data_IF_795551007746
#
_entry.id   IF_795551007746
#
_cell.length_a   1.000
_cell.length_b   1.000
_cell.length_c   1.000
_cell.angle_alpha   90.00
_cell.angle_beta   90.00
_cell.angle_gamma   90.00
#
_symmetry.space_group_name_H-M   'P 1'
#
loop_
_entity.id
_entity.type
_entity.pdbx_description
1 polymer ?
#
# COMPACT_ATOMS: atom_id res chain seq x y z
N UNK A 1 1.29 -4.42 -49.23
CA UNK A 1 1.24 -5.37 -47.52
C UNK A 1 1.34 -4.48 -46.81
N UNK A 2 0.79 -3.60 -46.02
CA UNK A 2 1.33 -2.34 -45.10
C UNK A 2 2.42 -2.91 -44.04
N UNK A 3 3.88 -2.84 -44.11
CA UNK A 3 5.10 -2.65 -42.82
C UNK A 3 4.45 -1.67 -42.02
N UNK A 4 3.83 -0.90 -42.27
CA UNK A 4 3.80 -0.46 -41.04
C UNK A 4 2.46 -0.90 -39.83
N UNK A 5 1.54 -1.33 -40.21
CA UNK A 5 0.29 -2.22 -39.64
C UNK A 5 1.03 -3.41 -39.26
N UNK A 6 2.03 -4.33 -39.69
CA UNK A 6 3.17 -5.51 -38.70
C UNK A 6 3.72 -4.86 -37.71
N UNK A 7 4.32 -4.04 -37.70
CA UNK A 7 5.52 -3.28 -36.53
C UNK A 7 4.14 -2.83 -35.69
N UNK A 8 3.14 -2.00 -35.85
CA UNK A 8 1.97 -1.36 -34.81
C UNK A 8 1.53 -2.66 -34.34
N UNK A 9 0.97 -3.47 -35.02
CA UNK A 9 0.86 -5.18 -34.00
C UNK A 9 1.58 -5.77 -33.24
N UNK A 10 2.78 -5.71 -33.95
CA UNK A 10 4.24 -6.54 -33.34
C UNK A 10 4.42 -6.22 -31.84
N UNK A 11 4.44 -4.63 -31.60
CA UNK A 11 4.24 -3.40 -30.57
C UNK A 11 3.39 -3.59 -30.00
N UNK A 12 2.25 -3.72 -30.30
CA UNK A 12 0.85 -3.68 -29.83
C UNK A 12 0.63 -5.17 -28.84
N UNK A 13 0.59 -5.97 -29.29
CA UNK A 13 0.61 -7.46 -29.06
C UNK A 13 1.61 -8.17 -28.82
N UNK A 14 2.89 -8.08 -28.81
CA UNK A 14 4.00 -8.46 -28.17
C UNK A 14 4.29 -7.57 -27.06
N UNK A 15 3.86 -6.44 -26.92
CA UNK A 15 3.92 -6.01 -25.04
C UNK A 15 3.59 -5.88 -24.11
N UNK A 16 2.54 -6.77 -23.85
CA UNK A 16 1.74 -6.89 -23.04
C UNK A 16 0.60 -5.91 -22.76
N UNK A 17 0.34 -4.80 -23.38
CA UNK A 17 -0.14 -3.83 -23.23
C UNK A 17 -1.51 -3.87 -23.97
N UNK A 18 -2.07 -4.22 -24.75
CA UNK A 18 -2.84 -4.17 -25.04
C UNK A 18 -4.10 -5.89 -24.24
N UNK A 19 -3.23 -6.86 -23.32
CA UNK A 19 -3.83 -7.65 -22.54
C UNK A 19 -4.20 -6.76 -21.51
N UNK A 20 -4.00 -5.95 -21.24
CA UNK A 20 -4.29 -5.09 -19.69
C UNK A 20 -4.94 -4.38 -19.94
N UNK A 21 -5.28 -3.48 -21.62
CA UNK A 21 -6.57 -3.04 -21.86
C UNK A 21 -7.62 -3.48 -21.58
N UNK A 22 -7.91 -4.92 -22.50
CA UNK A 22 -9.08 -5.90 -22.49
C UNK A 22 -8.92 -6.78 -20.60
N UNK A 23 -8.30 -6.81 -20.23
CA UNK A 23 -8.36 -7.42 -18.78
C UNK A 23 -9.17 -6.12 -18.11
N UNK A 24 -8.51 -5.01 -18.32
CA UNK A 24 -9.14 -4.11 -17.34
C UNK A 24 -10.90 -3.50 -17.81
N UNK A 25 -11.15 -4.08 -18.82
CA UNK A 25 -12.51 -4.04 -19.74
C UNK A 25 -13.23 -4.86 -18.83
N UNK A 26 -12.95 -6.11 -18.95
CA UNK A 26 -13.57 -7.13 -18.58
C UNK A 26 -13.68 -6.76 -17.26
N UNK A 27 -13.05 -6.19 -16.32
CA UNK A 27 -13.12 -6.45 -14.93
C UNK A 27 -13.83 -5.08 -14.25
N UNK A 28 -13.95 -4.15 -15.21
CA UNK A 28 -14.93 -2.75 -15.17
C UNK A 28 -16.39 -3.66 -15.48
N UNK A 29 -16.18 -4.53 -16.55
CA UNK A 29 -17.63 -5.08 -16.75
C UNK A 29 -18.38 -6.16 -15.79
N UNK A 30 -17.35 -6.65 -14.89
CA UNK A 30 -17.44 -7.47 -13.86
C UNK A 30 -17.95 -7.05 -12.47
N UNK A 31 -17.52 -5.50 -12.11
CA UNK A 31 -17.70 -5.05 -10.97
C UNK A 31 -19.09 -4.31 -11.87
N UNK A 32 -19.69 -4.14 -12.54
CA UNK A 32 -21.00 -2.98 -13.07
C UNK A 32 -21.64 -4.23 -12.83
N UNK A 33 -21.50 -5.34 -12.95
CA UNK A 33 -22.58 -6.83 -12.99
C UNK A 33 -22.76 -7.03 -11.88
N UNK A 34 -21.52 -6.77 -10.98
CA UNK A 34 -21.61 -7.19 -9.37
C UNK A 34 -22.48 -5.93 -8.32
N UNK A 35 -22.43 -4.90 -9.18
CA UNK A 35 -23.06 -3.93 -8.84
C UNK A 35 -24.29 -4.03 -8.90
N UNK A 36 -24.82 -4.28 -10.54
CA UNK A 36 -26.41 -4.54 -10.55
C UNK A 36 -27.29 -5.91 -9.76
N UNK A 37 -25.93 -6.40 -9.56
CA UNK A 37 -27.08 -7.58 -8.91
C UNK A 37 -27.08 -7.97 -7.21
N UNK A 38 -25.84 -6.58 -6.76
CA UNK A 38 -25.96 -6.63 -5.30
C UNK A 38 -26.43 -5.75 -5.03
N UNK A 39 -26.25 -4.44 -5.49
CA UNK A 39 -26.24 -2.87 -5.07
C UNK A 39 -24.76 -2.76 -4.18
N UNK A 40 -25.15 -1.47 -3.66
CA UNK A 40 -23.86 -1.49 -2.63
C UNK A 40 -23.80 -1.40 -1.20
N UNK A 41 -22.49 -2.73 -1.22
CA UNK A 41 -22.66 -2.57 0.15
C UNK A 41 -22.81 -1.60 1.26
N UNK A 42 -23.61 -1.72 2.42
CA UNK A 42 -23.70 -0.88 3.56
C UNK A 42 -22.64 -0.49 3.84
N UNK A 43 -22.43 0.40 5.00
CA UNK A 43 -21.01 1.29 5.20
C UNK A 43 -20.80 0.35 6.37
N UNK A 44 -19.48 -0.19 6.45
CA UNK A 44 -18.95 -0.57 7.86
C UNK A 44 -19.01 0.86 8.74
N UNK A 45 -19.52 0.11 10.00
CA UNK A 45 -20.00 0.84 11.47
C UNK A 45 -18.47 1.27 11.91
N UNK A 46 -17.36 1.25 10.87
CA UNK A 46 -16.22 1.52 11.82
C UNK A 46 -16.83 3.50 11.63
N UNK A 47 -15.90 3.90 12.86
CA UNK A 47 -15.84 5.35 12.95
C UNK A 47 -14.81 6.17 12.18
N UNK A 48 -15.30 6.36 11.05
CA UNK A 48 -14.49 6.69 10.45
C UNK A 48 -13.82 8.24 10.79
N UNK A 49 -12.55 8.51 10.09
CA UNK A 49 -12.22 10.25 10.99
C UNK A 49 -13.26 11.15 10.54
N UNK A 50 -13.42 12.12 11.19
CA UNK A 50 -14.38 13.64 10.68
C UNK A 50 -13.95 13.96 9.55
N UNK A 51 -12.66 13.70 8.83
CA UNK A 51 -12.62 14.23 7.60
C UNK A 51 -13.42 13.15 6.15
N UNK A 52 -13.16 12.26 6.54
CA UNK A 52 -14.15 11.19 5.72
C UNK A 52 -15.11 11.03 5.75
N UNK A 53 -15.88 11.89 7.34
CA UNK A 53 -17.85 11.75 7.03
C UNK A 53 -17.69 13.32 5.86
N UNK A 54 -16.96 14.31 6.05
CA UNK A 54 -16.85 14.99 4.92
C UNK A 54 -17.66 14.94 3.53
N UNK A 55 -16.56 13.89 2.96
CA UNK A 55 -16.36 13.21 2.05
C UNK A 55 -17.07 12.13 1.46
N UNK A 56 -18.12 11.13 2.75
CA UNK A 56 -19.00 10.25 2.77
C UNK A 56 -20.44 10.75 2.89
N UNK A 57 -20.82 11.87 3.14
CA UNK A 57 -21.99 12.63 3.09
C UNK A 57 -22.38 12.82 1.78
N UNK A 58 -21.19 13.71 0.68
CA UNK A 58 -21.44 14.09 -0.67
C UNK A 58 -21.67 12.62 -1.78
N UNK A 59 -20.65 11.70 -0.59
CA UNK A 59 -20.98 10.35 -1.59
C UNK A 59 -21.78 9.47 -1.35
N UNK A 60 -22.58 9.09 -0.14
CA UNK A 60 -23.74 8.82 0.35
C UNK A 60 -25.17 8.91 -0.63
N UNK A 61 -25.20 10.25 -0.83
CA UNK A 61 -26.32 10.86 -1.91
C UNK A 61 -26.17 10.25 -2.89
N UNK A 62 -24.93 9.84 -3.88
CA UNK A 62 -24.96 9.80 -5.06
C UNK A 62 -24.63 7.85 -5.04
N UNK A 63 -24.64 6.98 -5.42
CA UNK A 63 -24.43 5.73 -5.22
C UNK A 63 -23.35 5.32 -6.11
N UNK A 64 -23.79 6.13 -7.53
CA UNK A 64 -22.94 5.71 -9.08
C UNK A 64 -21.65 6.36 -8.58
N UNK A 65 -21.81 7.54 -7.63
CA UNK A 65 -20.12 8.67 -7.73
C UNK A 65 -19.13 7.56 -6.65
N UNK A 66 -19.89 6.93 -5.42
CA UNK A 66 -19.47 5.76 -4.62
C UNK A 66 -18.48 4.67 -5.51
N UNK A 67 -19.28 4.09 -6.38
CA UNK A 67 -18.95 2.97 -7.60
C UNK A 67 -17.73 3.30 -8.17
N UNK A 68 -17.78 4.42 -9.14
CA UNK A 68 -16.88 5.37 -10.04
C UNK A 68 -15.77 5.28 -8.91
N UNK A 69 -15.52 6.58 -7.94
CA UNK A 69 -14.67 6.43 -7.30
C UNK A 69 -14.10 5.59 -6.61
N UNK A 70 -14.77 3.98 -6.11
CA UNK A 70 -13.90 3.12 -5.24
C UNK A 70 -13.05 2.36 -6.80
N UNK A 71 -14.13 2.23 -7.94
CA UNK A 71 -13.22 1.68 -9.58
C UNK A 71 -12.26 2.09 -9.57
N UNK A 72 -11.95 3.49 -9.45
CA UNK A 72 -11.11 4.39 -9.67
C UNK A 72 -9.85 4.40 -9.34
N UNK A 73 -10.09 4.17 -7.60
CA UNK A 73 -8.67 4.23 -6.73
C UNK A 73 -8.29 3.14 -6.58
N UNK A 74 -9.20 1.52 -7.26
CA UNK A 74 -8.54 0.36 -7.56
C UNK A 74 -7.95 0.24 -8.52
N UNK A 75 -8.01 1.31 -10.11
CA UNK A 75 -7.09 1.35 -11.05
C UNK A 75 -5.74 2.00 -10.64
N UNK A 76 -5.81 3.18 -9.67
CA UNK A 76 -4.59 3.93 -9.35
C UNK A 76 -3.54 2.67 -8.86
N UNK A 77 -4.38 2.36 -7.55
CA UNK A 77 -3.54 1.16 -6.66
C UNK A 77 -2.95 -0.01 -7.57
N UNK A 78 -3.37 -0.46 -8.85
CA UNK A 78 -3.06 -1.35 -9.69
C UNK A 78 -1.79 -0.69 -10.54
N UNK A 79 -2.11 0.38 -10.84
CA UNK A 79 -1.38 1.12 -11.73
C UNK A 79 0.14 0.98 -11.06
N UNK A 80 -0.21 1.89 -9.33
CA UNK A 80 1.08 2.15 -8.55
C UNK A 80 2.16 1.34 -8.52
N UNK A 81 1.39 -0.18 -8.28
CA UNK A 81 1.83 -1.38 -8.03
C UNK A 81 2.61 -1.85 -9.23
N UNK A 82 2.34 -1.55 -10.33
CA UNK A 82 2.77 -1.63 -11.35
C UNK A 82 4.26 -0.89 -11.47
N UNK A 83 3.80 0.08 -11.62
CA UNK A 83 4.50 1.00 -11.25
C UNK A 83 6.23 0.86 -10.45
N UNK A 84 5.86 0.55 -9.29
CA UNK A 84 6.99 -0.05 -8.72
C UNK A 84 7.50 -1.26 -9.28
N UNK A 85 7.40 -1.98 -9.23
CA UNK A 85 7.51 -2.81 -9.80
C UNK A 85 8.28 -2.61 -11.30
N UNK A 86 8.16 -1.64 -12.28
CA UNK A 86 8.68 -1.25 -13.51
C UNK A 86 9.92 -0.42 -13.30
N UNK A 87 9.88 0.59 -12.38
CA UNK A 87 10.72 1.23 -11.69
C UNK A 87 12.13 0.92 -10.86
N UNK A 88 11.60 -0.40 -10.05
CA UNK A 88 12.56 -0.92 -8.97
C UNK A 88 13.13 -2.30 -9.15
N UNK A 89 12.29 -2.53 -10.53
CA UNK A 89 12.31 -4.11 -10.90
C UNK A 89 12.68 -5.20 -9.72
N UNK A 90 11.54 -5.59 -9.23
CA UNK A 90 11.47 -6.01 -7.52
C UNK A 90 10.80 -7.25 -8.15
N UNK A 91 10.42 -7.78 -9.31
CA UNK A 91 10.22 -8.81 -9.84
C UNK A 91 11.26 -8.91 -11.65
N UNK A 92 12.25 -9.54 -11.34
CA UNK A 92 13.32 -9.37 -12.42
C UNK A 92 12.69 -9.85 -13.93
N UNK A 93 11.30 -10.67 -13.86
CA UNK A 93 10.91 -10.94 -15.03
C UNK A 93 9.74 -9.58 -15.67
N UNK A 94 9.67 -10.09 -16.77
CA UNK A 94 9.04 -8.99 -17.78
C UNK A 94 7.41 -9.38 -17.40
N UNK A 95 6.63 -8.99 -16.31
CA UNK A 95 5.32 -9.05 -16.38
C UNK A 95 3.96 -8.00 -15.86
N UNK A 96 3.45 -8.13 -16.65
CA UNK A 96 1.94 -7.30 -16.26
C UNK A 96 0.97 -7.90 -14.83
N UNK A 97 1.56 -8.86 -14.55
CA UNK A 97 1.17 -9.69 -12.90
C UNK A 97 0.97 -8.40 -12.17
N UNK A 98 1.80 -7.60 -11.71
CA UNK A 98 1.28 -6.74 -10.52
C UNK A 98 0.47 -5.65 -10.74
N UNK A 99 0.17 -5.21 -11.77
CA UNK A 99 -1.32 -4.57 -12.48
C UNK A 99 -2.26 -5.64 -12.24
N UNK A 100 -2.21 -6.88 -12.90
CA UNK A 100 -3.63 -8.16 -12.29
C UNK A 100 -4.24 -8.22 -11.66
N UNK A 101 -2.84 -8.44 -10.19
CA UNK A 101 -3.23 -8.62 -9.26
C UNK A 101 -4.26 -8.31 -8.54
N UNK A 102 -3.79 -6.89 -8.26
CA UNK A 102 -4.48 -6.15 -7.46
C UNK A 102 -6.02 -6.00 -7.59
N UNK A 103 -6.04 -5.81 -9.24
CA UNK A 103 -7.45 -5.44 -9.64
C UNK A 103 -8.20 -6.56 -10.13
N UNK A 104 -7.84 -7.60 -9.72
CA UNK A 104 -8.21 -8.76 -9.57
C UNK A 104 -9.19 -8.45 -8.49
N UNK A 105 -8.16 -8.82 -7.26
CA UNK A 105 -8.38 -8.99 -5.93
C UNK A 105 -9.38 -8.24 -5.32
N UNK A 106 -9.43 -7.22 -5.53
CA UNK A 106 -10.31 -5.59 -5.19
C UNK A 106 -11.43 -5.81 -5.74
N UNK A 107 -11.41 -6.83 -6.78
CA UNK A 107 -12.99 -6.78 -7.42
C UNK A 107 -13.69 -7.92 -7.48
N UNK A 108 -13.07 -8.82 -6.46
CA UNK A 108 -13.89 -10.45 -6.60
C UNK A 108 -15.02 -10.14 -5.69
N UNK A 109 -14.86 -9.24 -4.64
CA UNK A 109 -15.70 -9.11 -3.22
C UNK A 109 -16.45 -7.59 -3.47
N UNK A 110 -18.12 -7.77 -3.27
CA UNK A 110 -18.97 -6.76 -3.13
C UNK A 110 -18.35 -5.18 -2.49
N UNK A 111 -17.62 -5.94 -1.01
CA UNK A 111 -17.65 -4.90 -0.26
C UNK A 111 -16.57 -3.68 -1.08
N UNK A 112 -15.67 -3.85 -1.73
CA UNK A 112 -15.03 -2.88 -2.51
C UNK A 112 -15.29 -2.04 -3.79
N UNK A 113 -17.08 -2.26 -4.09
CA UNK A 113 -17.75 -1.44 -4.66
C UNK A 113 -17.93 -0.39 -4.00
N UNK A 114 -18.37 -0.25 -2.72
CA UNK A 114 -18.06 1.26 -2.42
C UNK A 114 -16.80 1.93 -1.71
N UNK A 115 -16.97 3.37 -2.08
CA UNK A 115 -15.60 3.85 -2.05
C UNK A 115 -15.24 3.86 -0.35
N UNK A 116 -14.27 3.20 0.00
CA UNK A 116 -13.67 3.20 1.74
C UNK A 116 -12.62 4.17 1.64
N UNK A 117 -12.85 4.88 3.24
CA UNK A 117 -11.05 5.76 3.29
C UNK A 117 -9.74 4.63 3.15
N UNK A 118 -10.23 3.38 3.59
CA UNK A 118 -8.99 2.60 3.75
C UNK A 118 -8.29 2.66 1.75
N UNK A 119 -9.00 2.67 1.12
CA UNK A 119 -8.70 2.58 -0.53
C UNK A 119 -7.95 4.06 -0.32
N UNK A 120 -8.15 5.30 0.05
CA UNK A 120 -7.65 6.35 -0.18
C UNK A 120 -6.22 6.12 0.38
N UNK A 121 -6.49 5.89 1.95
CA UNK A 121 -5.07 5.28 2.82
C UNK A 121 -4.52 4.41 2.44
N UNK A 122 -4.71 3.46 1.61
CA UNK A 122 -3.80 2.81 0.62
C UNK A 122 -3.17 2.99 -0.30
N UNK A 123 -3.71 3.86 -1.32
CA UNK A 123 -2.60 4.78 -2.15
C UNK A 123 -1.73 5.22 -1.53
N UNK A 124 -1.87 5.95 -0.56
CA UNK A 124 -0.87 7.50 0.00
C UNK A 124 0.65 6.00 0.65
N UNK A 125 -0.48 5.03 1.13
CA UNK A 125 0.67 4.08 1.22
C UNK A 125 1.96 3.50 0.59
N UNK A 126 1.06 3.30 -0.83
CA UNK A 126 2.10 2.70 -1.87
C UNK A 126 2.33 3.50 -2.51
N UNK A 127 1.76 4.93 -2.55
CA UNK A 127 2.87 6.28 -3.12
C UNK A 127 4.04 6.61 -2.09
N UNK A 128 3.64 6.01 -0.96
CA UNK A 128 5.14 6.33 -0.64
C UNK A 128 6.23 5.23 -0.54
N UNK A 129 6.43 4.46 -1.01
CA UNK A 129 7.09 3.42 -1.39
C UNK A 129 8.11 3.82 -2.68
N UNK A 130 7.61 4.60 -3.49
CA UNK A 130 8.39 5.24 -4.21
C UNK A 130 9.65 6.33 -3.62
N UNK A 131 9.46 7.27 -2.62
CA UNK A 131 10.63 7.76 -1.94
C UNK A 131 11.55 6.74 -1.19
N UNK A 132 10.70 5.93 -0.94
CA UNK A 132 11.37 4.88 0.25
C UNK A 132 12.45 4.23 -0.56
N UNK A 133 11.98 3.68 -1.86
CA UNK A 133 12.98 2.49 -2.70
C UNK A 133 13.64 3.87 -3.66
N UNK A 134 12.98 4.91 -3.80
CA UNK A 134 14.56 6.11 -4.76
C UNK A 134 15.17 6.34 -3.72
N UNK A 135 15.63 6.00 -2.60
CA UNK A 135 16.14 6.25 -1.25
C UNK A 135 17.58 5.08 -1.76
N UNK A 136 17.69 4.05 -1.78
CA UNK A 136 18.31 3.00 -2.37
C UNK A 136 19.11 3.09 -4.04
N UNK A 137 18.59 4.17 -4.65
CA UNK A 137 18.90 4.27 -5.84
C UNK A 137 20.32 5.44 -6.07
N UNK A 138 19.36 6.68 -5.04
CA UNK A 138 20.03 8.16 -4.45
C UNK A 138 20.77 8.59 -3.37
N UNK A 139 21.91 8.58 -3.63
CA UNK A 139 21.94 8.47 -1.75
C UNK A 139 21.75 10.39 -1.33
N UNK A 140 20.40 10.35 -1.24
CA UNK A 140 19.92 11.87 -0.29
C UNK A 140 19.00 11.12 -0.01
N UNK A 141 19.16 10.50 1.03
CA UNK A 141 18.35 9.91 2.36
C UNK A 141 17.34 10.42 2.96
N UNK A 142 17.81 12.06 3.50
CA UNK A 142 17.06 13.14 3.97
C UNK A 142 16.33 13.38 3.59
N UNK A 143 16.03 13.97 1.91
CA UNK A 143 14.23 14.25 1.82
C UNK A 143 13.50 13.21 1.49
N UNK A 144 14.33 12.01 0.84
CA UNK A 144 13.04 11.15 0.25
C UNK A 144 12.06 10.37 2.32
N UNK A 145 13.56 10.86 3.21
CA UNK A 145 12.49 10.50 4.21
C UNK A 145 11.42 11.17 4.89
N UNK A 146 11.31 12.65 4.76
CA UNK A 146 10.71 13.26 4.66
C UNK A 146 9.19 13.20 3.77
N UNK A 147 9.86 12.58 2.70
CA UNK A 147 8.66 12.47 1.49
C UNK A 147 8.06 11.23 2.13
N UNK A 148 8.28 10.42 2.18
CA UNK A 148 7.85 8.76 2.32
C UNK A 148 6.90 9.30 3.73
N UNK A 149 7.10 10.41 5.33
CA UNK A 149 6.94 10.25 6.26
C UNK A 149 5.78 11.52 6.08
N UNK A 150 5.77 12.78 4.87
CA UNK A 150 4.76 13.45 4.86
C UNK A 150 3.65 12.48 4.51
N UNK A 151 3.75 11.49 3.38
CA UNK A 151 2.79 10.58 2.29
C UNK A 151 2.02 10.41 3.13
N UNK A 152 2.69 9.18 3.97
CA UNK A 152 2.00 8.44 5.28
C UNK A 152 1.39 9.57 6.13
N UNK A 153 1.39 10.52 6.69
CA UNK A 153 1.24 10.95 7.33
C UNK A 153 -0.22 11.93 6.30
N UNK A 154 -0.46 11.90 5.07
CA UNK A 154 -1.99 12.51 4.44
C UNK A 154 -2.45 11.54 4.42
N UNK A 155 -1.55 9.95 4.66
CA UNK A 155 -2.74 9.14 4.37
C UNK A 155 -3.68 8.98 6.24
N UNK A 156 -2.78 9.13 6.63
CA UNK A 156 -3.34 9.04 8.02
C UNK A 156 -4.80 10.17 8.45
N UNK A 157 -4.79 11.21 7.83
CA UNK A 157 -5.96 11.83 7.72
C UNK A 157 -7.70 11.15 7.35
N UNK A 158 -7.12 10.28 6.51
CA UNK A 158 -8.13 9.06 5.47
C UNK A 158 -8.22 8.02 6.73
N UNK A 159 -7.14 7.27 7.13
CA UNK A 159 -7.38 6.38 8.00
C UNK A 159 -6.13 6.20 8.83
N UNK A 160 -6.18 6.19 10.43
CA UNK A 160 -5.24 6.79 11.41
C UNK A 160 -4.15 5.31 11.47
N UNK A 161 -4.52 4.39 11.22
CA UNK A 161 -3.58 3.14 11.26
C UNK A 161 -2.53 3.25 10.55
N UNK A 162 -2.66 4.11 9.02
CA UNK A 162 -1.51 4.68 8.25
C UNK A 162 -0.15 4.76 9.18
N UNK A 163 -0.54 5.13 10.20
CA UNK A 163 0.75 5.79 11.20
C UNK A 163 1.45 4.69 11.48
N UNK A 164 1.09 3.53 12.05
CA UNK A 164 1.57 2.31 12.08
C UNK A 164 3.08 1.65 11.21
N UNK A 165 2.78 2.41 9.75
CA UNK A 165 3.59 2.33 8.68
C UNK A 165 4.42 2.52 8.80
N UNK A 166 4.66 4.29 9.42
CA UNK A 166 5.86 4.61 9.62
C UNK A 166 7.29 4.19 10.82
N UNK A 167 6.90 3.92 11.69
CA UNK A 167 8.10 2.68 12.01
C UNK A 167 8.70 1.59 11.10
N UNK A 168 7.70 0.97 10.47
CA UNK A 168 8.39 0.04 9.45
C UNK A 168 9.39 0.45 8.20
N UNK A 169 8.41 1.84 7.92
CA UNK A 169 9.69 2.41 6.79
C UNK A 169 11.03 2.90 7.10
N UNK A 170 10.85 3.17 8.77
CA UNK A 170 12.20 3.81 9.10
C UNK A 170 13.01 2.01 9.59
N UNK A 171 12.60 1.22 9.26
CA UNK A 171 13.23 -0.10 9.65
C UNK A 171 13.91 -0.51 8.34
N UNK A 172 12.82 -0.37 7.36
CA UNK A 172 13.23 -0.55 5.90
C UNK A 172 13.73 0.15 5.62
N UNK A 173 14.22 1.96 5.88
CA UNK A 173 15.10 2.80 5.67
C UNK A 173 16.61 2.71 6.17
N UNK A 174 16.36 1.82 7.39
CA UNK A 174 17.31 1.35 7.88
C UNK A 174 18.27 -0.38 7.32
N UNK A 175 17.34 -0.84 6.74
CA UNK A 175 17.58 -2.07 6.16
C UNK A 175 18.76 -1.43 5.14
N UNK A 176 18.42 -0.28 4.35
CA UNK A 176 19.38 -0.19 3.02
C UNK A 176 20.11 1.39 3.47
N UNK A 177 21.08 0.57 4.35
CA UNK A 177 22.05 0.97 5.41
C UNK A 177 22.07 3.15 5.37
N UNK A 178 20.69 3.43 5.18
CA UNK A 178 20.92 4.73 4.64
C UNK A 178 19.95 5.58 6.06
N UNK A 179 20.02 5.02 6.98
CA UNK A 179 19.28 5.58 8.39
C UNK A 179 20.59 6.44 8.97
N UNK A 180 20.86 7.79 8.48
CA UNK A 180 21.18 8.88 8.88
C UNK A 180 20.43 9.94 10.24
N UNK A 181 20.96 9.72 11.07
CA UNK A 181 20.14 10.93 12.33
C UNK A 181 19.51 11.90 11.67
N UNK A 182 20.01 12.74 10.43
CA UNK A 182 18.95 13.55 9.87
C UNK A 182 18.31 13.23 8.99
N UNK A 183 18.08 12.27 8.80
CA UNK A 183 16.85 11.52 7.96
C UNK A 183 15.88 10.97 8.91
N UNK A 184 16.77 10.52 10.12
CA UNK A 184 14.82 10.09 11.45
C UNK A 184 14.54 11.68 11.64
N UNK A 185 15.06 12.82 11.71
CA UNK A 185 14.31 14.31 12.33
C UNK A 185 13.48 14.44 10.83
N UNK A 186 14.46 14.01 9.98
CA UNK A 186 13.55 14.86 8.57
C UNK A 186 12.17 14.04 8.27
N UNK A 187 12.07 12.55 9.01
CA UNK A 187 10.86 11.43 8.76
C UNK A 187 10.39 12.27 9.87
N UNK A 188 10.27 12.57 11.20
CA UNK A 188 9.44 12.98 11.74
C UNK A 188 8.81 14.73 11.57
N UNK A 189 9.73 15.44 11.18
CA UNK A 189 8.92 16.92 10.82
C UNK A 189 8.16 16.61 9.41
N UNK A 190 8.76 15.56 8.47
CA UNK A 190 7.46 15.27 7.39
C UNK A 190 5.97 14.63 8.28
N UNK A 191 6.15 13.76 9.29
CA UNK A 191 4.63 13.70 10.20
C UNK A 191 4.24 15.32 10.70
N UNK A 192 5.06 15.91 11.58
CA UNK A 192 4.77 16.97 12.46
C UNK A 192 4.00 18.22 11.49
N UNK A 193 4.64 18.55 10.08
CA UNK A 193 4.29 19.52 9.33
C UNK A 193 2.59 19.13 8.81
N UNK A 194 2.23 17.79 8.64
CA UNK A 194 1.21 17.43 8.13
C UNK A 194 0.20 17.18 9.17
N UNK A 195 0.67 16.82 10.16
CA UNK A 195 -0.50 17.03 11.64
C UNK A 195 -0.75 18.63 11.71
N UNK A 196 0.22 19.81 12.45
CA UNK A 196 0.30 20.52 12.59
C UNK A 196 -0.66 21.16 11.19
N UNK A 197 -0.66 21.00 10.23
CA UNK A 197 -1.74 22.00 9.30
C UNK A 197 -3.23 21.69 9.69
N UNK A 198 -3.55 20.38 9.85
CA UNK A 198 -4.55 19.61 10.16
C UNK A 198 -4.96 19.86 11.52
N UNK A 199 -4.30 20.15 12.43
CA UNK A 199 -4.40 20.75 13.70
C UNK A 199 -4.77 22.07 13.61
N UNK A 200 -3.93 22.65 12.64
CA UNK A 200 -4.40 24.26 13.01
C UNK A 200 -6.30 24.49 12.34
N UNK A 201 -6.24 23.49 11.27
CA UNK A 201 -7.63 23.50 10.18
C UNK A 201 -8.84 23.19 11.88
N UNK A 202 -8.45 22.27 12.52
CA UNK A 202 -9.72 21.79 13.77
C UNK A 202 -9.74 22.98 15.19
N UNK A 203 -8.52 23.62 14.98
CA UNK A 203 -8.48 24.67 15.80
C UNK A 203 -9.00 25.76 15.39
N UNK A 204 -9.04 26.58 13.72
CA UNK A 204 -10.15 27.38 13.39
C UNK A 204 -11.27 26.77 13.45
N UNK A 205 -11.74 25.47 13.29
CA UNK A 205 -12.89 25.34 12.91
C UNK A 205 -13.75 25.04 14.53
N UNK A 206 -13.09 25.21 16.03
CA UNK A 206 -14.06 25.55 16.80
C UNK A 206 -14.09 23.76 17.19
N UNK A 207 -13.38 22.75 16.76
CA UNK A 207 -13.87 21.30 16.54
C UNK A 207 -11.91 20.99 17.21
N UNK A 208 -11.94 20.76 17.92
CA UNK A 208 -10.54 20.20 18.93
C UNK A 208 -10.95 19.02 18.92
N UNK A 209 -11.99 18.67 19.84
CA UNK A 209 -12.26 16.69 19.86
C UNK A 209 -11.98 16.14 18.84
N UNK A 210 -12.69 16.18 17.43
CA UNK A 210 -12.25 15.57 16.34
C UNK A 210 -11.07 15.49 15.95
N UNK A 211 -10.01 16.56 16.51
CA UNK A 211 -8.59 16.23 15.79
C UNK A 211 -8.50 14.71 17.09
N UNK A 212 -8.38 14.43 18.55
CA UNK A 212 -8.06 13.81 19.18
C UNK A 212 -8.75 12.57 19.19
N UNK A 213 -9.86 12.43 18.06
CA UNK A 213 -10.71 11.32 17.96
C UNK A 213 -10.34 10.29 17.42
N UNK A 214 -9.37 10.22 16.42
CA UNK A 214 -8.68 9.21 15.62
C UNK A 214 -7.80 9.02 16.70
N UNK A 215 -6.72 9.51 17.59
CA UNK A 215 -5.43 8.73 18.00
C UNK A 215 -5.96 8.37 19.35
N UNK A 216 -7.46 7.86 19.72
CA UNK A 216 -7.46 7.50 20.58
C UNK A 216 -8.13 6.28 20.54
N UNK A 217 -8.73 5.94 18.88
CA UNK A 217 -8.88 4.48 18.23
C UNK A 217 -7.43 3.61 18.13
N UNK A 218 -6.70 4.36 17.92
CA UNK A 218 -5.11 4.05 17.66
C UNK A 218 -4.20 3.83 19.04
N UNK A 219 -5.05 4.47 20.20
CA UNK A 219 -4.72 3.91 21.52
C UNK A 219 -5.25 2.54 22.00
N UNK A 220 -6.68 2.29 21.63
CA UNK A 220 -7.31 1.18 22.04
C UNK A 220 -6.95 0.19 21.27
N UNK A 221 -5.94 0.50 20.42
CA UNK A 221 -4.93 -1.09 19.48
C UNK A 221 -4.26 -1.27 20.39
N UNK A 222 -2.93 -0.11 21.10
CA UNK A 222 -2.11 -0.57 22.16
C UNK A 222 -2.71 -0.70 23.58
N UNK A 223 -4.02 -1.04 23.92
CA UNK A 223 -4.33 -1.65 25.01
C UNK A 223 -3.60 -2.54 25.59
N UNK A 224 -2.65 -2.96 26.21
CA UNK A 224 -2.43 -4.35 26.24
C UNK A 224 -2.44 -4.81 27.79
N UNK A 225 -3.25 -3.97 28.28
CA UNK A 225 -3.97 -4.40 29.01
C UNK A 225 -5.14 -5.21 29.23
N UNK A 226 -5.48 -5.44 28.42
CA UNK A 226 -6.74 -6.15 28.01
C UNK A 226 -6.47 -7.28 27.26
N UNK A 227 -6.28 -8.43 27.62
CA UNK A 227 -6.39 -9.39 27.20
C UNK A 227 -6.99 -9.96 25.62
N UNK A 228 -7.08 -9.93 24.32
CA UNK A 228 -7.99 -9.83 23.61
C UNK A 228 -8.84 -11.47 24.05
N UNK A 229 -9.92 -11.36 23.72
CA UNK A 229 -10.64 -12.13 24.29
C UNK A 229 -11.45 -13.19 23.24
N UNK A 230 -9.93 -13.84 22.61
CA UNK A 230 -9.50 -15.06 21.53
C UNK A 230 -10.23 -16.47 22.37
N UNK A 231 -10.95 -17.38 21.84
CA UNK A 231 -11.15 -18.28 22.28
C UNK A 231 -10.07 -19.58 22.20
N UNK A 232 -10.22 -20.54 22.91
CA UNK A 232 -9.16 -21.20 23.20
C UNK A 232 -8.41 -22.22 21.10
N UNK A 233 -9.49 -21.89 20.07
CA UNK A 233 -9.00 -22.69 19.22
C UNK A 233 -8.01 -21.13 18.24
N UNK A 234 -8.45 -20.27 18.71
CA UNK A 234 -8.14 -19.15 18.06
C UNK A 234 -6.59 -18.25 18.12
N UNK A 235 -6.48 -18.52 19.70
CA UNK A 235 -5.19 -18.46 20.40
C UNK A 235 -4.40 -19.49 19.24
N UNK A 236 -4.43 -21.41 19.34
CA UNK A 236 -4.08 -22.15 18.54
C UNK A 236 -3.66 -21.84 17.31
N UNK A 237 -4.58 -20.90 16.36
CA UNK A 237 -4.08 -20.73 15.10
C UNK A 237 -3.20 -19.21 15.20
N UNK A 238 -3.19 -18.36 15.63
CA UNK A 238 -2.58 -17.05 16.14
C UNK A 238 -1.30 -18.05 16.37
N UNK A 239 -0.96 -18.83 17.43
CA UNK A 239 0.04 -19.51 17.63
C UNK A 239 0.83 -20.47 15.97
N UNK A 240 0.40 -20.80 15.59
CA UNK A 240 0.25 -21.75 14.45
C UNK A 240 1.16 -20.93 13.27
N UNK A 241 0.02 -19.34 13.28
CA UNK A 241 0.82 -18.28 12.37
C UNK A 241 2.13 -17.68 12.53
N UNK A 242 2.40 -17.74 14.05
CA UNK A 242 3.58 -17.03 14.39
C UNK A 242 4.97 -18.13 14.19
N UNK A 243 4.39 -19.62 14.21
CA UNK A 243 5.53 -20.58 14.03
C UNK A 243 6.13 -20.46 13.07
N UNK A 244 5.10 -20.50 11.50
CA UNK A 244 4.89 -20.55 9.94
C UNK A 244 5.50 -19.44 9.75
N UNK A 245 5.77 -18.34 10.11
CA UNK A 245 6.58 -16.84 10.30
C UNK A 245 7.67 -16.95 10.53
N UNK A 246 7.77 -17.73 12.03
CA UNK A 246 9.68 -18.01 12.24
C UNK A 246 10.22 -18.76 11.18
N UNK A 247 9.39 -19.77 11.00
CA UNK A 247 9.82 -21.31 10.23
C UNK A 247 10.08 -20.29 8.96
N UNK A 248 9.61 -19.50 7.88
CA UNK A 248 9.61 -19.07 6.97
C UNK A 248 10.98 -18.18 6.95
N UNK A 249 10.87 -17.37 8.14
CA UNK A 249 12.09 -16.13 7.99
C UNK A 249 13.35 -16.64 8.07
N UNK A 250 13.22 -18.20 9.12
CA UNK A 250 14.77 -18.94 9.17
C UNK A 250 14.98 -19.72 7.78
N UNK A 251 14.05 -20.30 7.27
CA UNK A 251 14.30 -20.76 6.24
C UNK A 251 14.90 -19.63 5.06
N UNK A 252 14.38 -18.44 5.19
CA UNK A 252 14.95 -17.72 3.90
C UNK A 252 16.02 -17.22 4.17
N UNK A 253 16.57 -16.51 5.33
CA UNK A 253 17.74 -16.38 5.62
C UNK A 253 18.55 -17.61 5.57
N UNK A 254 18.53 -19.09 5.69
CA UNK A 254 19.34 -19.90 5.39
C UNK A 254 19.52 -20.00 3.90
N UNK A 255 18.74 -19.80 3.06
CA UNK A 255 18.86 -19.67 1.77
C UNK A 255 19.48 -18.88 1.64
N UNK A 256 19.05 -17.51 1.56
CA UNK A 256 20.49 -15.99 1.36
C UNK A 256 21.49 -16.37 1.56
N UNK A 257 21.94 -17.06 2.68
CA UNK A 257 23.35 -17.55 3.69
C UNK A 257 24.14 -18.61 2.59
N UNK A 258 22.96 -19.47 2.43
CA UNK A 258 23.74 -20.56 1.46
C UNK A 258 24.06 -20.05 -0.07
N UNK A 259 23.10 -18.97 -0.40
CA UNK A 259 23.69 -18.71 -2.01
C UNK A 259 25.07 -17.51 -1.98
N UNK A 260 24.86 -16.81 -0.21
CA UNK A 260 26.23 -15.86 -0.42
C UNK A 260 27.72 -16.98 0.02
N UNK A 261 27.28 -17.67 0.14
CA UNK A 261 28.15 -19.00 0.64
C UNK A 261 28.89 -19.88 -0.60
N UNK A 262 27.48 -20.08 -1.84
CA UNK A 262 28.10 -20.62 -2.93
C UNK A 262 29.14 -19.58 -4.20
N UNK A 263 28.55 -18.50 -3.85
CA UNK A 263 29.12 -17.41 -4.93
C UNK A 263 30.26 -16.98 -4.38
N UNK A 264 30.98 -16.82 -2.84
CA UNK A 264 32.22 -16.90 -2.66
C UNK A 264 33.31 -18.21 -3.57
N UNK A 265 32.67 -19.37 -2.93
CA UNK A 265 33.30 -20.31 -3.54
C UNK A 265 33.43 -20.78 -4.63
N UNK A 266 32.80 -20.43 -5.64
CA UNK A 266 32.92 -20.31 -6.99
C UNK A 266 33.85 -19.05 -7.96
N UNK A 267 33.62 -17.97 -7.23
CA UNK A 267 34.35 -16.43 -7.30
C UNK A 267 36.26 -17.18 -6.77
N UNK A 268 36.52 -17.97 -5.42
CA UNK A 268 37.38 -18.56 -5.56
C UNK A 268 38.13 -19.32 -6.28
N UNK A 269 37.41 -20.30 -6.46
CA UNK A 269 37.46 -21.53 -7.84
C UNK A 269 37.81 -21.03 -8.95
N UNK A 270 37.24 -19.62 -9.88
CA UNK A 270 37.34 -19.10 -10.89
C UNK A 270 38.93 -18.81 -10.52
N UNK A 271 39.19 -17.57 -9.72
CA UNK A 271 40.77 -17.66 -9.13
C UNK A 271 42.00 -18.59 -9.00
N UNK A 272 41.57 -19.40 -9.30
CA UNK A 272 42.55 -21.01 -9.13
C UNK A 272 42.91 -21.50 -10.19
N UNK A 273 42.02 -21.58 -11.53
CA UNK A 273 42.37 -22.14 -12.84
C UNK A 273 42.39 -20.78 -13.62
#
# INVERSE_FOLDING_TARGET
>A
MNTHLTRSFRTYFVESRFISIVFSVIIVGLRFLMYLKKGLPDAPEYAFNDVWRLIDSVISDLPILSFLGSTLLIFIISVLVSELNLRFGVIRLRTSMPFYIPLLLFSVHPVFLRMTPDLIALVFVLWSLFPLFATYQFQRSHKYAFQFSALLAMGSIFQIYTLLFVPIWLIALKALDEINFRSFFASMFGLIIVFWIVFSMYVFGDNIAGFTEPFKQLAVIYDFRSAPDFNVPQWGFVGTVILLVIIFLTADTKQIVRERSFTKKVLVFNLFV
#
